data_IF_782909499644
#
_entry.id   IF_782909499644
#
_cell.length_a   1.000
_cell.length_b   1.000
_cell.length_c   1.000
_cell.angle_alpha   90.00
_cell.angle_beta   90.00
_cell.angle_gamma   90.00
#
_symmetry.space_group_name_H-M   'P 1'
#
loop_
_entity.id
_entity.type
_entity.pdbx_description
1 polymer ?
#
# COMPACT_ATOMS: atom_id res chain seq x y z
N UNK A 1 -8.25 -12.44 -2.39
CA UNK A 1 -9.29 -12.31 -1.42
C UNK A 1 -9.05 -12.51 0.07
N UNK A 2 -8.54 -13.12 0.61
CA UNK A 2 -8.43 -13.66 1.96
C UNK A 2 -7.46 -13.03 3.31
N UNK A 3 -6.68 -11.85 2.29
CA UNK A 3 -5.88 -11.54 3.03
C UNK A 3 -5.84 -10.24 3.32
N UNK A 4 -7.08 -8.66 3.24
CA UNK A 4 -7.45 -7.45 3.39
C UNK A 4 -6.36 -7.11 4.78
N UNK A 5 -6.33 -7.99 5.89
CA UNK A 5 -5.51 -7.44 7.20
C UNK A 5 -3.96 -7.18 6.76
N UNK A 6 -3.62 -7.30 5.79
CA UNK A 6 -2.04 -7.41 5.01
C UNK A 6 -1.86 -5.99 4.05
N UNK A 7 -3.12 -5.34 4.05
CA UNK A 7 -3.20 -4.36 3.22
C UNK A 7 -1.79 -3.36 3.84
N UNK A 8 -2.35 -2.82 4.90
CA UNK A 8 -1.56 -1.61 5.24
C UNK A 8 -0.11 -2.03 5.51
N UNK A 9 0.37 -3.31 5.96
CA UNK A 9 1.65 -3.42 6.27
C UNK A 9 2.24 -3.61 4.64
N UNK A 10 1.51 -4.07 3.33
CA UNK A 10 1.99 -4.29 1.90
C UNK A 10 2.49 -2.51 1.41
N UNK A 11 1.16 -1.67 1.81
CA UNK A 11 1.25 -0.41 1.18
C UNK A 11 2.62 -0.41 1.97
N UNK A 12 2.72 -0.24 3.45
CA UNK A 12 4.08 0.28 4.16
C UNK A 12 5.38 0.24 3.42
N UNK A 13 5.04 -1.36 3.11
CA UNK A 13 6.77 -1.57 2.54
C UNK A 13 7.05 -1.32 1.15
N UNK A 14 5.53 -1.61 -0.25
CA UNK A 14 5.99 -1.04 -1.40
C UNK A 14 6.13 0.58 -1.76
N UNK A 15 5.97 1.39 -0.48
CA UNK A 15 5.81 3.16 -0.35
C UNK A 15 7.39 3.32 0.26
N UNK A 16 7.67 2.58 0.93
CA UNK A 16 9.38 2.23 1.44
C UNK A 16 9.81 2.04 0.00
N UNK A 17 10.08 1.05 -0.30
CA UNK A 17 10.87 0.51 -1.43
C UNK A 17 10.85 1.03 -2.60
N UNK A 18 9.81 1.58 -3.36
CA UNK A 18 9.56 2.88 -4.33
C UNK A 18 10.35 3.91 -3.98
N UNK A 19 10.72 4.43 -3.07
CA UNK A 19 11.10 5.67 -2.59
C UNK A 19 12.50 5.47 -2.39
N UNK A 20 13.26 4.24 -2.17
CA UNK A 20 14.51 3.77 -2.56
C UNK A 20 15.31 3.47 -3.86
N UNK A 21 14.13 3.64 -4.38
CA UNK A 21 14.29 3.10 -6.14
C UNK A 21 14.59 4.36 -6.85
N UNK A 22 13.93 5.43 -6.45
CA UNK A 22 13.72 6.75 -6.70
C UNK A 22 14.67 7.43 -6.63
N UNK A 23 15.26 7.00 -5.32
CA UNK A 23 16.00 8.23 -4.18
C UNK A 23 14.92 9.33 -4.23
N UNK A 24 13.62 9.14 -3.42
CA UNK A 24 12.48 10.27 -2.87
C UNK A 24 12.35 10.07 -1.20
N UNK A 25 11.95 11.07 -1.07
CA UNK A 25 11.16 10.78 0.69
C UNK A 25 9.98 9.69 0.07
N UNK A 26 9.97 8.77 1.14
CA UNK A 26 9.19 7.90 1.19
C UNK A 26 7.47 8.88 1.61
N UNK A 27 6.44 8.57 1.09
CA UNK A 27 5.18 9.51 1.22
C UNK A 27 4.48 8.70 2.25
N UNK A 28 4.12 9.38 2.97
CA UNK A 28 3.40 9.00 4.00
C UNK A 28 1.63 9.11 3.76
N UNK A 29 1.12 8.08 3.51
CA UNK A 29 -0.60 7.64 4.00
C UNK A 29 -1.44 8.36 5.08
N UNK A 30 -2.10 9.16 4.56
CA UNK A 30 -3.51 9.82 5.28
C UNK A 30 -4.18 8.58 5.65
N UNK A 31 -4.55 8.64 7.06
CA UNK A 31 -5.30 7.48 7.57
C UNK A 31 -6.65 7.20 6.59
N UNK A 32 -7.31 8.55 5.83
CA UNK A 32 -8.22 8.05 5.03
C UNK A 32 -8.41 7.67 3.91
N UNK A 33 -6.79 7.57 3.32
CA UNK A 33 -6.39 6.94 2.42
C UNK A 33 -6.24 5.74 2.38
N UNK A 34 -5.71 4.99 3.27
CA UNK A 34 -5.12 3.69 3.97
C UNK A 34 -6.55 3.00 4.49
N UNK A 35 -7.74 3.83 4.98
CA UNK A 35 -8.74 2.84 4.98
C UNK A 35 -9.23 3.21 4.18
N UNK A 36 -9.71 3.52 2.91
CA UNK A 36 -10.39 3.36 1.84
C UNK A 36 -9.44 2.45 1.09
N UNK A 37 -8.34 2.53 0.25
CA UNK A 37 -7.35 1.64 -0.09
C UNK A 37 -7.60 0.01 0.61
N UNK A 38 -7.87 -0.23 1.89
CA UNK A 38 -8.04 -1.84 2.33
C UNK A 38 -9.65 -1.78 2.09
N UNK A 39 -10.61 -0.90 1.77
CA UNK A 39 -11.84 -1.32 1.47
C UNK A 39 -12.09 -2.16 -0.12
N UNK A 40 -11.08 -2.20 -1.17
CA UNK A 40 -10.95 -2.65 -2.42
C UNK A 40 -10.65 -4.06 -2.67
N UNK A 41 -11.58 -4.60 -3.46
CA UNK A 41 -11.22 -5.89 -3.91
C UNK A 41 -10.35 -6.37 -4.71
N UNK A 42 -9.26 -5.27 -4.94
CA UNK A 42 -7.42 -5.91 -5.27
C UNK A 42 -7.49 -7.09 -6.61
N UNK A 43 -8.57 -7.25 -7.49
CA UNK A 43 -8.74 -7.76 -8.46
C UNK A 43 -7.20 -8.61 -9.11
N UNK A 44 -6.34 -7.53 -9.01
CA UNK A 44 -5.28 -7.80 -9.03
C UNK A 44 -3.75 -8.21 -7.92
N UNK A 45 -4.41 -8.63 -6.48
CA UNK A 45 -4.08 -8.77 -5.36
C UNK A 45 -2.38 -8.09 -5.17
N UNK A 46 -1.77 -8.31 -4.91
CA UNK A 46 -0.21 -7.43 -4.86
C UNK A 46 0.29 -6.66 -6.26
N UNK A 47 -0.14 -6.80 -7.06
CA UNK A 47 0.37 -6.76 -8.28
C UNK A 47 -0.38 -5.49 -8.96
N UNK A 48 -1.72 -5.32 -8.31
CA UNK A 48 -2.36 -3.93 -8.44
C UNK A 48 -1.90 -3.13 -7.22
#
# INVERSE_FOLDING_TARGET
RERRQDIPLLLKHFLHEASHEIKAETKVLRADVEEFLCTLDWPGNVRQ
#
